data_IF_646059617589
#
_entry.id   IF_646059617589
#
_cell.length_a   1.000
_cell.length_b   1.000
_cell.length_c   1.000
_cell.angle_alpha   90.00
_cell.angle_beta   90.00
_cell.angle_gamma   90.00
#
_symmetry.space_group_name_H-M   'P 1'
#
loop_
_entity.id
_entity.type
_entity.pdbx_description
1 polymer ?
#
# COMPACT_ATOMS: atom_id res chain seq x y z
N UNK A 1 11.18 -13.41 -7.89
CA UNK A 1 10.16 -13.64 -7.11
C UNK A 1 9.05 -11.89 -7.18
N UNK A 2 8.31 -12.08 -7.76
CA UNK A 2 8.01 -9.96 -7.95
C UNK A 2 7.20 -9.52 -6.47
N UNK A 3 7.68 -9.81 -5.92
CA UNK A 3 7.17 -9.29 -3.81
C UNK A 3 8.43 -9.05 -3.57
N UNK A 4 8.82 -7.86 -2.23
CA UNK A 4 9.62 -7.50 -1.36
C UNK A 4 9.94 -8.63 -0.36
N UNK A 5 11.07 -8.97 -0.70
CA UNK A 5 11.90 -9.92 0.48
C UNK A 5 11.73 -9.57 2.04
N UNK A 6 11.59 -10.38 2.96
CA UNK A 6 11.46 -9.72 3.91
C UNK A 6 12.31 -8.97 5.02
N UNK A 7 13.83 -8.87 4.32
CA UNK A 7 14.80 -7.58 4.45
C UNK A 7 14.55 -6.24 3.59
N UNK A 8 13.12 -6.38 2.69
CA UNK A 8 12.81 -5.32 2.18
C UNK A 8 11.86 -4.49 3.04
N UNK A 9 11.67 -4.83 3.85
CA UNK A 9 10.23 -4.29 5.24
C UNK A 9 11.03 -3.46 5.94
N UNK A 10 10.64 -2.08 5.68
CA UNK A 10 11.50 -1.30 6.56
C UNK A 10 10.54 -0.55 7.95
N UNK A 11 9.36 -1.50 8.03
CA UNK A 11 8.83 -1.05 9.13
C UNK A 11 7.69 -2.06 9.19
N UNK A 12 6.69 -2.28 10.69
CA UNK A 12 6.12 -3.40 10.40
C UNK A 12 6.66 -4.97 9.91
N UNK A 13 5.81 -5.91 10.49
CA UNK A 13 6.12 -7.12 10.36
C UNK A 13 5.99 -7.81 8.83
N UNK A 14 6.44 -8.53 8.13
CA UNK A 14 6.95 -8.82 6.36
C UNK A 14 5.50 -9.57 6.63
N UNK A 15 4.73 -8.92 5.17
CA UNK A 15 3.46 -9.80 5.11
C UNK A 15 4.02 -10.90 3.65
N UNK A 16 3.50 -12.22 3.50
CA UNK A 16 4.04 -13.04 2.53
C UNK A 16 3.82 -12.43 0.72
N UNK A 17 3.66 -12.95 -0.11
CA UNK A 17 3.36 -12.91 -1.36
C UNK A 17 1.39 -13.28 -1.37
N UNK A 18 0.69 -12.52 -2.14
CA UNK A 18 -0.43 -12.23 -2.09
C UNK A 18 -1.22 -13.95 -1.80
N UNK A 19 -0.50 -14.93 -2.50
CA UNK A 19 -0.90 -16.15 -2.75
C UNK A 19 -0.90 -16.83 -1.38
N UNK A 20 -0.39 -16.54 -0.89
CA UNK A 20 -0.51 -17.17 0.46
C UNK A 20 -1.36 -16.71 1.43
N UNK A 21 -2.10 -15.23 1.04
CA UNK A 21 -2.73 -14.41 2.32
C UNK A 21 -4.12 -15.35 2.17
N UNK A 22 -4.88 -15.57 3.35
CA UNK A 22 -6.00 -16.03 3.74
C UNK A 22 -7.08 -14.70 3.75
N UNK A 23 -7.01 -13.76 3.77
CA UNK A 23 -7.99 -12.47 3.56
C UNK A 23 -7.14 -11.52 2.32
N UNK A 24 -8.17 -10.75 1.95
CA UNK A 24 -7.91 -10.15 0.56
C UNK A 24 -7.43 -8.78 1.45
N UNK A 25 -6.27 -8.15 0.60
CA UNK A 25 -5.65 -7.40 1.36
C UNK A 25 -5.64 -5.78 -0.12
N UNK A 26 -5.15 -4.70 0.63
CA UNK A 26 -4.74 -3.55 -0.53
C UNK A 26 -3.32 -3.11 -0.45
N UNK A 27 -2.33 -3.25 -1.60
CA UNK A 27 -0.87 -2.69 -1.91
C UNK A 27 -0.84 -1.04 -2.12
N UNK A 28 -0.51 -0.47 -1.70
CA UNK A 28 -0.53 1.18 -2.24
C UNK A 28 0.92 1.15 -2.76
N UNK A 29 1.61 1.09 -4.14
CA UNK A 29 2.32 1.48 -4.24
C UNK A 29 2.48 3.46 -3.77
N UNK A 30 3.93 3.22 -3.54
CA UNK A 30 3.98 5.20 -3.22
C UNK A 30 5.40 5.72 -3.34
N UNK A 31 5.87 6.76 -3.33
CA UNK A 31 7.28 7.40 -3.53
C UNK A 31 7.02 8.77 -2.19
N UNK A 32 8.48 8.97 -1.53
CA UNK A 32 8.37 9.70 -0.44
C UNK A 32 8.30 11.25 -1.13
N UNK A 33 8.89 11.63 -2.84
CA UNK A 33 8.81 12.67 -3.60
C UNK A 33 7.40 12.61 -3.87
N UNK A 34 6.64 12.38 -3.80
CA UNK A 34 5.30 11.99 -4.19
C UNK A 34 4.49 12.93 -3.68
N UNK A 35 3.62 14.10 -3.80
CA UNK A 35 3.01 15.18 -2.90
C UNK A 35 1.66 14.49 -2.44
N UNK A 36 1.11 13.71 -4.13
CA UNK A 36 -0.28 13.09 -3.74
C UNK A 36 -0.38 11.81 -2.98
N UNK A 37 0.86 11.14 -2.45
CA UNK A 37 1.18 10.10 -1.65
C UNK A 37 1.02 10.46 -0.15
N UNK A 38 2.46 11.60 -0.09
CA UNK A 38 2.62 11.96 1.17
C UNK A 38 1.07 12.77 1.86
N UNK A 39 0.70 13.46 0.92
CA UNK A 39 -0.71 14.25 1.26
C UNK A 39 -2.03 13.89 1.60
N UNK A 40 -2.17 12.49 0.55
CA UNK A 40 -3.34 11.93 0.22
C UNK A 40 -3.51 10.41 0.74
N UNK A 41 -2.70 9.90 0.06
CA UNK A 41 -2.59 8.07 0.14
C UNK A 41 -2.21 7.59 1.35
N UNK A 42 -0.98 8.05 1.90
CA UNK A 42 -0.70 7.74 2.97
C UNK A 42 -1.83 7.94 4.47
N UNK A 43 -2.55 9.18 4.33
CA UNK A 43 -3.63 9.09 5.52
C UNK A 43 -4.60 8.49 4.94
N UNK A 44 -4.99 8.49 3.76
CA UNK A 44 -6.27 7.27 3.49
C UNK A 44 -6.25 6.28 3.86
N UNK A 45 -4.47 5.30 3.68
CA UNK A 45 -4.60 4.38 4.63
C UNK A 45 -4.69 3.74 5.48
N UNK A 46 -4.17 5.00 6.07
CA UNK A 46 -4.28 5.00 7.82
C UNK A 46 -5.69 4.84 8.35
N UNK A 47 -6.64 5.44 7.30
CA UNK A 47 -8.19 5.55 7.50
C UNK A 47 -8.67 3.95 7.34
N UNK A 48 -8.21 3.45 6.30
CA UNK A 48 -8.58 2.17 6.04
C UNK A 48 -7.98 1.37 6.86
N UNK A 49 -7.11 1.47 7.66
CA UNK A 49 -6.12 0.81 8.81
C UNK A 49 -7.17 0.72 9.88
N UNK A 50 -7.43 2.04 10.42
CA UNK A 50 -8.15 2.03 11.67
C UNK A 50 -9.55 1.54 11.41
N UNK A 51 -10.37 1.30 10.19
CA UNK A 51 -12.19 0.41 9.82
C UNK A 51 -11.63 -0.85 9.42
N UNK A 52 -10.67 -0.94 9.02
CA UNK A 52 -10.87 -2.79 7.89
C UNK A 52 -9.28 -3.20 8.64
N UNK A 53 -8.76 -2.68 9.39
CA UNK A 53 -7.06 -3.85 9.22
C UNK A 53 -7.12 -5.27 10.04
N UNK A 54 -8.41 -5.38 11.04
CA UNK A 54 -8.41 -6.74 11.13
C UNK A 54 -8.96 -7.61 10.06
N UNK A 55 -9.78 -7.27 9.30
CA UNK A 55 -10.53 -7.87 7.91
C UNK A 55 -9.10 -8.21 6.74
N UNK A 56 -8.02 -7.00 6.55
CA UNK A 56 -7.78 -6.70 5.10
C UNK A 56 -6.17 -6.53 5.56
N UNK A 57 -5.65 -7.18 4.40
CA UNK A 57 -4.65 -6.69 4.51
C UNK A 57 -3.70 -5.29 4.03
N UNK A 58 -2.89 -4.39 4.74
CA UNK A 58 -2.71 -3.58 4.18
C UNK A 58 -1.10 -2.91 4.38
N UNK A 59 -0.68 -2.42 3.23
CA UNK A 59 0.44 -2.19 2.83
C UNK A 59 0.51 -1.44 2.49
N UNK A 60 1.94 -0.70 2.32
CA UNK A 60 2.79 0.06 1.77
C UNK A 60 3.98 -0.05 0.73
N UNK A 61 4.26 0.40 -0.39
CA UNK A 61 5.58 -0.31 -1.00
C UNK A 61 5.98 0.99 -1.25
N UNK A 62 7.17 2.00 -1.01
CA UNK A 62 7.70 2.73 -1.65
C UNK A 62 8.55 2.22 -2.53
N UNK A 63 8.19 2.76 -3.69
CA UNK A 63 9.02 2.39 -5.48
C UNK A 63 9.49 3.72 -6.02
N UNK A 64 10.93 3.76 -6.19
CA UNK A 64 11.38 4.28 -7.49
C UNK A 64 10.95 4.04 -8.82
N UNK A 65 10.21 3.56 -9.15
CA UNK A 65 9.11 3.72 -10.42
C UNK A 65 8.69 5.20 -10.44
N UNK A 66 8.61 5.73 -11.80
CA UNK A 66 8.62 7.04 -12.08
C UNK A 66 9.19 7.89 -10.95
N UNK A 67 10.54 7.56 -10.56
CA UNK A 67 10.94 8.19 -9.63
C UNK A 67 12.67 8.42 -9.89
N UNK A 68 13.23 9.53 -8.99
CA UNK A 68 14.77 9.37 -8.97
C UNK A 68 15.13 7.73 -8.30
N UNK A 69 16.05 6.60 -8.88
CA UNK A 69 16.90 5.94 -8.56
C UNK A 69 17.71 6.56 -7.39
N UNK A 70 17.89 5.77 -5.81
CA UNK A 70 18.70 6.21 -5.42
C UNK A 70 19.01 4.44 -4.66
N UNK A 71 20.40 4.96 -4.01
CA UNK A 71 21.15 3.32 -3.44
C UNK A 71 19.89 3.16 -2.08
N UNK A 72 20.28 2.17 -1.82
CA UNK A 72 19.44 1.40 -0.68
C UNK A 72 19.74 2.75 0.56
N UNK A 73 20.78 2.96 0.98
CA UNK A 73 21.27 3.97 2.04
C UNK A 73 20.69 5.37 2.09
N UNK A 74 20.72 5.80 1.37
CA UNK A 74 20.09 6.88 0.74
C UNK A 74 18.36 7.07 1.61
N UNK A 75 17.45 5.81 0.78
CA UNK A 75 16.00 5.96 0.79
C UNK A 75 15.68 5.35 2.12
N UNK A 76 16.62 3.66 2.69
CA UNK A 76 15.99 3.07 4.01
C UNK A 76 15.59 4.28 4.92
N UNK A 77 16.93 4.74 5.44
CA UNK A 77 17.03 5.25 7.06
C UNK A 77 15.73 7.09 7.05
N UNK A 78 15.77 7.52 5.85
CA UNK A 78 14.85 8.06 5.34
C UNK A 78 13.09 7.83 5.48
N UNK A 79 12.80 6.63 4.84
CA UNK A 79 11.84 5.66 4.68
C UNK A 79 11.31 5.71 6.14
N UNK A 80 12.35 4.63 7.07
CA UNK A 80 12.02 4.42 8.48
C UNK A 80 11.40 5.32 9.32
N UNK A 81 12.48 6.47 8.89
CA UNK A 81 11.81 8.12 9.97
C UNK A 81 10.48 8.52 9.59
N UNK A 82 10.31 8.31 8.29
CA UNK A 82 8.92 8.44 7.73
C UNK A 82 7.81 7.65 8.04
N UNK A 83 8.16 6.25 8.20
CA UNK A 83 6.84 5.39 8.76
C UNK A 83 6.76 5.59 10.67
N UNK A 84 8.03 5.74 11.18
CA UNK A 84 7.70 5.23 12.19
C UNK A 84 8.07 6.40 13.53
N UNK A 85 8.46 7.63 12.99
CA UNK A 85 8.09 9.15 13.56
C UNK A 85 7.52 10.07 12.83
N UNK A 86 7.47 10.10 11.91
CA UNK A 86 6.44 11.38 11.13
C UNK A 86 5.32 11.10 10.90
N UNK A 87 4.74 10.06 9.97
CA UNK A 87 3.57 9.40 9.52
C UNK A 87 3.14 8.62 10.55
N UNK A 88 4.09 8.10 11.71
CA UNK A 88 3.27 6.62 12.74
C UNK A 88 2.42 5.65 12.07
N UNK A 89 2.96 4.95 10.91
CA UNK A 89 1.82 4.15 10.36
C UNK A 89 1.79 3.05 11.03
N UNK A 90 0.18 2.30 11.18
CA UNK A 90 0.18 1.24 11.87
C UNK A 90 0.19 0.07 11.19
N UNK A 91 0.88 -0.02 9.32
CA UNK A 91 0.89 -1.06 8.85
C UNK A 91 2.08 -1.20 8.16
N UNK A 92 2.70 -2.11 7.66
CA UNK A 92 3.72 -2.63 7.38
C UNK A 92 3.84 -1.19 6.00
N UNK A 93 5.48 -1.39 6.02
CA UNK A 93 6.25 -0.76 4.72
C UNK A 93 7.54 -1.67 4.07
N UNK A 94 7.07 -1.21 3.05
CA UNK A 94 8.25 -2.21 2.14
C UNK A 94 8.82 -1.15 1.36
N UNK A 95 9.79 -1.55 0.66
CA UNK A 95 10.93 -1.43 -0.32
C UNK A 95 11.26 -1.44 -1.08
N UNK A 96 10.36 -1.44 -2.71
CA UNK A 96 10.36 -1.49 -3.73
C UNK A 96 11.64 -0.72 -4.47
N UNK A 97 13.33 -1.19 -4.02
CA UNK A 97 14.16 -0.14 -4.73
C UNK A 97 14.06 -0.11 -6.03
N UNK A 98 14.27 -1.11 -6.86
CA UNK A 98 14.40 -0.92 -8.53
C UNK A 98 12.99 -1.07 -9.35
N UNK A 99 11.65 -0.65 -8.59
CA UNK A 99 10.88 -0.63 -9.26
C UNK A 99 10.14 -2.20 -9.73
N UNK A 100 11.01 -3.23 -9.52
CA UNK A 100 10.24 -4.36 -9.65
C UNK A 100 8.87 -4.89 -9.33
N UNK A 101 8.59 -4.41 -8.20
CA UNK A 101 7.22 -4.84 -7.85
C UNK A 101 6.34 -3.90 -8.74
N UNK A 102 6.55 -2.62 -8.55
CA UNK A 102 6.11 -1.88 -9.44
C UNK A 102 5.72 -2.21 -11.51
N UNK A 103 6.93 -2.40 -12.02
CA UNK A 103 6.91 -2.71 -13.40
C UNK A 103 5.88 -4.66 -13.28
N UNK A 104 6.28 -5.34 -12.30
CA UNK A 104 5.84 -6.34 -12.67
C UNK A 104 4.13 -6.16 -12.56
N UNK A 105 3.66 -5.85 -11.57
CA UNK A 105 2.19 -5.10 -11.14
C UNK A 105 1.28 -4.16 -12.22
N UNK A 106 2.51 -3.56 -13.19
CA UNK A 106 1.74 -2.51 -14.45
C UNK A 106 1.60 -0.90 -13.65
N UNK A 107 1.91 -1.07 -12.93
CA UNK A 107 1.70 0.51 -12.10
C UNK A 107 1.81 1.58 -12.75
N UNK A 108 0.60 2.56 -12.80
CA UNK A 108 1.30 3.94 -14.10
C UNK A 108 2.08 4.46 -13.26
N UNK A 109 2.09 4.77 -11.97
CA UNK A 109 2.90 5.81 -10.87
C UNK A 109 2.91 5.63 -9.84
N UNK A 110 2.87 7.11 -9.02
CA UNK A 110 2.44 6.77 -7.59
C UNK A 110 1.07 7.90 -7.18
N UNK A 111 0.46 8.51 -6.16
CA UNK A 111 0.01 6.59 -5.89
C UNK A 111 -0.35 5.20 -6.80
N UNK A 112 -0.27 4.04 -6.46
CA UNK A 112 -1.07 2.89 -7.03
C UNK A 112 -1.58 2.39 -6.61
N UNK A 113 -2.61 1.67 -6.42
CA UNK A 113 -3.49 0.97 -5.62
C UNK A 113 -3.77 -0.22 -6.19
N UNK A 114 -3.27 -1.81 -5.24
CA UNK A 114 -3.56 -3.24 -6.07
C UNK A 114 -4.63 -3.47 -5.32
N UNK A 115 -5.55 -3.78 -5.11
CA UNK A 115 -6.66 -4.79 -4.55
C UNK A 115 -6.52 -6.68 -4.56
N UNK A 116 -6.09 -6.83 -3.82
CA UNK A 116 -5.78 -8.64 -4.22
C UNK A 116 -7.27 -9.68 -3.25
N UNK A 117 -7.43 -10.32 -3.98
CA UNK A 117 -8.41 -11.58 -3.20
C UNK A 117 -7.69 -12.70 -2.53
N UNK A 118 -7.86 -13.52 -1.48
CA UNK A 118 -7.48 -14.37 -0.83
C UNK A 118 -7.16 -15.15 -2.01
N UNK A 119 -5.45 -15.84 -1.88
CA UNK A 119 -4.77 -16.51 -2.88
C UNK A 119 -4.40 -15.92 -3.85
N UNK A 120 -4.23 -14.59 -3.61
CA UNK A 120 -3.59 -13.73 -4.72
C UNK A 120 -4.07 -13.11 -6.11
N UNK A 121 -5.31 -12.99 -6.38
CA UNK A 121 -6.09 -12.87 -7.34
C UNK A 121 -5.67 -11.17 -7.63
N UNK A 122 -5.58 -10.56 -8.55
CA UNK A 122 -5.65 -9.00 -8.73
C UNK A 122 -7.52 -8.68 -9.22
N UNK A 123 -7.85 -7.96 -8.09
CA UNK A 123 -9.65 -7.65 -7.97
C UNK A 123 -9.26 -6.19 -8.98
N UNK A 124 -8.66 -5.37 -8.53
CA UNK A 124 -8.33 -4.10 -9.05
C UNK A 124 -6.91 -3.53 -9.21
N UNK A 125 -6.90 -2.24 -9.85
CA UNK A 125 -5.55 -1.85 -10.02
C UNK A 125 -6.54 -0.46 -9.98
N UNK A 126 -5.95 0.85 -9.45
CA UNK A 126 -6.95 2.29 -9.57
C UNK A 126 -4.79 2.74 -9.31
N UNK A 127 -5.13 3.57 -10.11
CA UNK A 127 -3.90 4.80 -10.10
C UNK A 127 -4.34 5.86 -9.28
N UNK A 128 -3.88 6.72 -8.59
CA UNK A 128 -4.31 8.02 -7.62
C UNK A 128 -4.92 7.50 -6.64
N UNK A 129 -4.61 8.98 -6.04
CA UNK A 129 -5.43 9.09 -4.23
C UNK A 129 -6.16 10.29 -4.59
N UNK A 130 -7.01 10.23 -5.65
CA UNK A 130 -8.11 11.59 -5.78
C UNK A 130 -9.34 10.98 -5.30
N UNK A 131 -10.74 11.84 -4.81
CA UNK A 131 -11.84 11.47 -4.23
C UNK A 131 -12.58 9.97 -5.06
N UNK A 132 -12.84 9.85 -6.27
CA UNK A 132 -13.05 8.78 -6.92
C UNK A 132 -11.93 8.02 -6.73
N UNK A 133 -11.03 7.88 -6.69
CA UNK A 133 -9.85 6.52 -6.56
C UNK A 133 -10.39 6.07 -5.00
N UNK A 134 -10.30 7.03 -4.15
CA UNK A 134 -10.58 6.63 -2.50
C UNK A 134 -11.84 6.06 -2.25
N UNK A 135 -12.81 6.63 -3.09
CA UNK A 135 -14.28 5.92 -3.15
C UNK A 135 -14.74 4.59 -3.50
N UNK A 136 -13.82 3.87 -4.65
CA UNK A 136 -14.29 3.17 -4.86
C UNK A 136 -13.00 1.94 -3.97
N UNK A 137 -12.08 2.21 -3.49
CA UNK A 137 -11.23 1.77 -2.80
C UNK A 137 -12.22 1.02 -1.31
N UNK A 138 -13.00 2.32 -0.63
CA UNK A 138 -13.83 1.98 0.04
C UNK A 138 -14.62 1.35 -0.24
N UNK A 139 -15.62 1.73 -0.99
CA UNK A 139 -16.74 0.73 -1.55
C UNK A 139 -16.10 -0.81 -1.31
N UNK A 140 -15.39 -1.03 -2.22
CA UNK A 140 -14.66 -2.47 -2.06
C UNK A 140 -14.06 -2.93 -0.69
N UNK A 141 -13.64 -2.42 0.20
CA UNK A 141 -13.08 -2.85 1.11
C UNK A 141 -14.51 -3.27 2.21
N UNK A 142 -15.83 -2.38 1.94
CA UNK A 142 -17.03 -2.41 2.59
C UNK A 142 -17.28 -3.68 2.14
N UNK A 143 -17.38 -3.95 1.00
CA UNK A 143 -18.05 -5.30 0.56
C UNK A 143 -17.47 -6.79 1.17
N UNK A 144 -15.80 -6.50 0.72
CA UNK A 144 -15.30 -7.26 1.46
C UNK A 144 -15.65 -7.94 2.98
N UNK A 145 -15.72 -7.00 3.82
CA UNK A 145 -15.56 -6.97 4.63
C UNK A 145 -17.84 -7.02 5.44
N UNK A 146 -18.48 -6.87 4.80
CA UNK A 146 -20.03 -6.75 5.25
C UNK A 146 -20.46 -5.98 5.64
N UNK A 147 -19.57 -4.47 5.61
CA UNK A 147 -20.14 -3.79 5.97
C UNK A 147 -20.65 -2.53 5.07
N UNK A 148 -21.74 -2.72 5.15
CA UNK A 148 -22.72 -1.38 4.27
C UNK A 148 -22.22 -0.19 5.39
N UNK A 149 -22.76 1.33 4.45
CA UNK A 149 -21.99 2.49 5.29
C UNK A 149 -23.42 3.20 6.08
N UNK A 150 -24.15 1.94 6.64
CA UNK A 150 -25.34 2.40 7.32
C UNK A 150 -24.94 2.10 9.03
N UNK A 151 -24.02 1.52 8.81
CA UNK A 151 -23.57 0.93 10.63
C UNK A 151 -23.37 2.40 10.96
N UNK A 152 -23.17 3.84 10.76
CA UNK A 152 -23.48 5.20 11.25
C UNK A 152 -24.95 5.51 11.50
N UNK A 153 -25.18 5.35 12.90
CA UNK A 153 -26.88 5.69 13.80
C UNK A 153 -26.59 5.48 15.05
#
# INVERSE_FOLDING_TARGET
MDWPAPTDFVHGDPLPPPQDWTRPGLVMTFNLECPGCVSRGIPFLKRLHAEFGDAVHLLAVHTSHGHRQLPRGDVEPTLQKFAQTYAKLPFPVALDLHGTLAHHWHTEGTPHWLAFAPGGDLIRSVYGSQDNAQTRLQYLLEEWTGRTGDDQA
#
